data_IF_345831496881
#
_entry.id   IF_345831496881
#
_cell.length_a   1.000
_cell.length_b   1.000
_cell.length_c   1.000
_cell.angle_alpha   90.00
_cell.angle_beta   90.00
_cell.angle_gamma   90.00
#
_symmetry.space_group_name_H-M   'P 1'
#
loop_
_entity.id
_entity.type
_entity.pdbx_description
1 polymer ?
#
# COMPACT_ATOMS: atom_id res chain seq x y z
N UNK A 1 -8.56 -16.27 20.45
CA UNK A 1 -8.34 -15.48 19.13
C UNK A 1 -7.79 -14.01 19.31
N UNK A 2 -8.55 -13.48 20.08
CA UNK A 2 -8.51 -11.88 19.82
C UNK A 2 -6.70 -11.56 21.11
N UNK A 3 -6.47 -11.88 21.88
CA UNK A 3 -5.69 -12.23 23.22
C UNK A 3 -4.21 -12.69 22.49
N UNK A 4 -4.01 -13.74 21.16
CA UNK A 4 -3.31 -14.35 21.00
C UNK A 4 -2.32 -13.57 20.22
N UNK A 5 -3.26 -12.52 19.54
CA UNK A 5 -2.38 -11.45 18.44
C UNK A 5 -1.62 -10.50 19.54
N UNK A 6 -2.14 -10.49 20.69
CA UNK A 6 -1.02 -9.53 21.77
C UNK A 6 -0.09 -10.17 22.19
N UNK A 7 -0.40 -11.57 22.46
CA UNK A 7 0.38 -12.50 22.86
C UNK A 7 1.66 -12.67 22.17
N UNK A 8 1.49 -12.82 20.90
CA UNK A 8 2.96 -13.15 19.59
C UNK A 8 3.37 -11.60 19.65
N UNK A 9 3.00 -10.53 19.53
CA UNK A 9 3.61 -9.30 19.80
C UNK A 9 4.16 -9.72 21.29
N UNK A 10 4.11 -9.70 22.54
CA UNK A 10 4.34 -10.03 23.79
C UNK A 10 5.93 -10.90 23.74
N UNK A 11 5.65 -11.60 22.91
CA UNK A 11 6.86 -12.03 22.59
C UNK A 11 8.63 -11.49 22.39
N UNK A 12 8.02 -10.71 20.95
CA UNK A 12 9.16 -9.79 20.37
C UNK A 12 9.51 -8.79 21.41
N UNK A 13 8.35 -7.92 22.21
CA UNK A 13 8.65 -7.16 22.80
C UNK A 13 9.61 -7.60 23.94
N UNK A 14 9.66 -8.67 24.78
CA UNK A 14 10.64 -9.12 26.17
C UNK A 14 11.67 -9.99 25.21
N UNK A 15 11.93 -9.80 23.86
CA UNK A 15 13.32 -10.49 23.23
C UNK A 15 14.02 -8.71 23.03
N UNK A 16 13.59 -7.50 22.28
CA UNK A 16 13.99 -6.87 21.36
C UNK A 16 13.71 -5.57 22.24
N UNK A 17 12.54 -5.49 23.11
CA UNK A 17 12.16 -3.97 23.77
C UNK A 17 11.16 -3.56 22.73
N UNK A 18 10.85 -2.43 22.01
CA UNK A 18 10.39 -1.76 21.09
C UNK A 18 9.79 -2.65 19.74
N UNK A 19 8.62 -3.16 19.53
CA UNK A 19 8.03 -3.52 18.18
C UNK A 19 7.31 -2.91 17.62
N UNK A 20 7.49 -2.55 16.26
CA UNK A 20 6.84 -1.59 15.59
C UNK A 20 5.92 -3.43 14.22
N UNK A 21 4.66 -2.80 14.05
CA UNK A 21 4.32 -3.79 12.96
C UNK A 21 3.78 -2.99 11.70
N UNK A 22 4.28 -3.71 10.95
CA UNK A 22 4.09 -2.91 8.99
C UNK A 22 3.39 -3.72 8.72
N UNK A 23 2.56 -3.31 7.81
CA UNK A 23 1.47 -3.76 6.12
C UNK A 23 1.28 -2.73 5.64
N UNK A 24 0.92 -3.01 4.45
CA UNK A 24 0.72 -2.33 2.93
C UNK A 24 -0.76 -2.54 2.96
N UNK A 25 -1.35 -1.63 1.91
CA UNK A 25 -2.23 -1.80 1.26
C UNK A 25 -2.02 -1.15 -0.50
N UNK A 26 -2.60 -2.09 -1.23
CA UNK A 26 -3.02 -1.72 -2.58
C UNK A 26 -1.95 -2.49 -3.81
N UNK A 27 -1.24 -3.35 -3.01
CA UNK A 27 0.05 -4.33 -4.14
C UNK A 27 -0.81 -4.46 -5.38
N UNK A 28 -2.17 -5.14 -4.97
CA UNK A 28 -2.76 -6.26 -6.60
C UNK A 28 -3.42 -4.86 -7.55
N UNK A 29 -3.48 -3.70 -7.13
CA UNK A 29 -4.51 -2.66 -7.71
C UNK A 29 -3.43 -2.59 -9.37
N UNK A 30 -4.67 -1.96 -10.33
CA UNK A 30 -3.83 -0.88 -11.51
C UNK A 30 -4.00 0.43 -11.26
N UNK A 31 -4.80 0.77 -10.37
CA UNK A 31 -4.27 2.13 -10.00
C UNK A 31 -4.21 3.19 -8.45
N UNK A 32 -3.38 4.14 -8.35
CA UNK A 32 -3.36 4.28 -7.37
C UNK A 32 -1.59 3.92 -6.56
N UNK A 33 -1.30 4.72 -5.42
CA UNK A 33 -0.12 3.82 -4.89
C UNK A 33 -0.20 3.07 -3.85
N UNK A 34 1.25 2.29 -4.05
CA UNK A 34 0.74 1.49 -2.42
C UNK A 34 1.42 1.98 -1.11
N UNK A 35 -0.07 2.45 -0.82
CA UNK A 35 0.17 2.74 1.30
C UNK A 35 0.80 1.88 2.32
N UNK A 36 2.04 2.05 2.60
CA UNK A 36 2.17 1.27 4.24
C UNK A 36 2.37 1.96 4.99
N UNK A 37 1.70 1.26 6.37
CA UNK A 37 2.23 1.71 8.14
C UNK A 37 2.57 1.07 8.58
N UNK A 38 3.50 1.79 9.64
CA UNK A 38 4.21 1.23 10.41
C UNK A 38 3.61 1.92 11.99
N UNK A 39 3.38 1.19 12.85
CA UNK A 39 2.38 1.14 14.15
C UNK A 39 3.11 0.49 15.53
N UNK A 40 3.54 1.29 16.52
CA UNK A 40 3.67 0.87 17.96
C UNK A 40 2.38 0.82 18.68
N UNK A 41 1.82 -0.65 19.18
CA UNK A 41 0.70 -0.52 19.54
C UNK A 41 0.89 -0.68 21.06
N UNK A 42 0.15 -0.42 21.78
CA UNK A 42 0.61 -0.48 23.66
C UNK A 42 0.02 -1.05 24.08
N UNK A 43 -1.53 -0.35 23.53
CA UNK A 43 -2.72 -0.44 23.82
C UNK A 43 -3.35 -1.60 23.73
N UNK A 44 -4.10 -2.47 24.31
CA UNK A 44 -5.24 -3.56 23.80
C UNK A 44 -6.40 -2.95 22.97
N UNK A 45 -6.28 -3.55 21.79
CA UNK A 45 -7.87 -3.02 20.66
C UNK A 45 -7.95 -4.16 20.08
N UNK A 46 -9.15 -4.15 19.81
CA UNK A 46 -9.92 -5.12 19.13
C UNK A 46 -9.75 -5.10 17.62
N UNK A 47 -8.45 -5.40 17.39
CA UNK A 47 -7.44 -5.33 15.97
C UNK A 47 -7.85 -6.72 15.24
N UNK A 48 -7.96 -7.24 13.99
CA UNK A 48 -7.65 -8.19 13.31
C UNK A 48 -7.24 -7.59 11.64
N UNK A 49 -7.30 -8.74 11.07
CA UNK A 49 -6.62 -8.90 9.50
C UNK A 49 -7.77 -7.53 9.11
N UNK A 50 -8.02 -6.79 8.60
CA UNK A 50 -8.44 -5.96 7.80
C UNK A 50 -9.54 -5.93 6.90
N UNK A 51 -9.05 -7.18 6.06
CA UNK A 51 -10.02 -7.74 5.17
C UNK A 51 -11.32 -8.50 5.49
N UNK A 52 -11.09 -8.90 6.94
CA UNK A 52 -12.02 -9.60 7.66
C UNK A 52 -13.22 -8.63 8.51
N UNK A 53 -13.05 -7.32 8.28
CA UNK A 53 -13.74 -5.98 9.16
C UNK A 53 -14.60 -5.70 8.06
N UNK A 54 -15.90 -4.83 8.19
CA UNK A 54 -16.54 -4.03 7.60
C UNK A 54 -16.17 -2.96 7.65
N UNK A 55 -16.17 -1.93 6.23
CA UNK A 55 -15.71 -1.03 6.40
C UNK A 55 -15.67 0.66 7.49
N UNK A 56 -17.14 0.23 8.15
CA UNK A 56 -17.37 0.75 8.89
C UNK A 56 -16.37 0.77 10.42
N UNK A 57 -16.11 -0.67 10.64
CA UNK A 57 -15.14 -1.31 11.49
C UNK A 57 -14.03 -1.05 11.75
N UNK A 58 -13.36 -0.45 10.60
CA UNK A 58 -11.71 -0.20 10.16
C UNK A 58 -12.20 1.14 10.63
N UNK A 59 -13.30 2.36 10.01
CA UNK A 59 -13.11 3.52 10.08
C UNK A 59 -12.76 3.81 11.75
N UNK A 60 -13.71 2.91 12.86
CA UNK A 60 -13.90 3.01 13.66
C UNK A 60 -12.33 2.75 14.64
N UNK A 61 -12.05 1.43 14.00
CA UNK A 61 -10.47 0.93 14.60
C UNK A 61 -9.32 1.61 14.24
N UNK A 62 -9.60 2.24 12.96
CA UNK A 62 -8.32 3.51 12.32
C UNK A 62 -8.03 4.45 13.56
N UNK A 63 -9.39 5.26 14.05
CA UNK A 63 -9.64 6.14 14.51
C UNK A 63 -9.11 5.68 16.15
N UNK A 64 -9.20 4.53 16.87
CA UNK A 64 -8.81 4.34 17.93
C UNK A 64 -7.38 3.68 17.94
N UNK A 65 -6.88 3.58 16.90
CA UNK A 65 -5.30 3.15 16.61
C UNK A 65 -4.34 4.29 16.53
N UNK A 66 -5.06 5.55 15.70
CA UNK A 66 -4.66 6.77 16.07
C UNK A 66 -4.30 7.58 17.10
N UNK A 67 -5.46 7.27 18.26
CA UNK A 67 -5.51 7.94 19.29
C UNK A 67 -4.34 7.63 20.17
N UNK A 68 -4.33 6.19 19.62
CA UNK A 68 -3.54 5.31 20.99
C UNK A 68 -2.16 4.71 20.84
N UNK A 69 -1.80 5.17 19.65
CA UNK A 69 -0.46 3.83 18.89
C UNK A 69 0.47 5.22 18.33
N UNK A 70 1.66 5.02 18.43
CA UNK A 70 2.47 5.90 17.38
C UNK A 70 2.51 5.31 15.96
N UNK A 71 2.10 6.28 15.23
CA UNK A 71 1.93 5.51 13.71
C UNK A 71 2.84 6.24 13.02
N UNK A 72 3.48 5.53 11.76
CA UNK A 72 3.89 6.19 10.58
C UNK A 72 3.81 5.49 9.23
N UNK A 73 3.42 6.63 8.48
CA UNK A 73 2.92 6.29 7.14
C UNK A 73 3.90 6.70 6.28
N UNK A 74 3.62 5.65 4.99
CA UNK A 74 4.88 5.45 3.54
C UNK A 74 4.09 5.55 2.94
N UNK A 75 4.17 5.99 0.99
CA UNK A 75 3.71 5.85 0.55
C UNK A 75 4.68 5.85 -1.12
N UNK A 76 4.21 5.03 -2.03
CA UNK A 76 5.09 4.76 -3.26
C UNK A 76 4.02 4.86 -4.44
N UNK A 77 4.12 6.15 -5.34
CA UNK A 77 3.62 6.50 -5.78
C UNK A 77 3.26 5.25 -7.54
N UNK A 78 2.53 5.56 -8.21
CA UNK A 78 2.34 4.76 -9.23
C UNK A 78 3.35 5.11 -10.65
N UNK A 79 4.30 5.97 -10.55
CA UNK A 79 5.61 6.38 -10.96
C UNK A 79 6.57 5.47 -10.25
N UNK A 80 6.85 5.18 -8.75
CA UNK A 80 7.93 4.45 -8.48
C UNK A 80 7.17 3.17 -8.92
N UNK A 81 6.04 2.94 -8.70
CA UNK A 81 5.84 1.53 -8.98
C UNK A 81 6.05 0.68 -10.63
N UNK A 82 6.03 1.79 -11.39
CA UNK A 82 6.47 1.71 -12.78
C UNK A 82 7.73 1.67 -13.02
N UNK A 83 8.56 2.29 -12.24
CA UNK A 83 10.21 2.79 -12.21
C UNK A 83 10.79 1.66 -11.49
N UNK A 84 10.50 1.13 -10.07
CA UNK A 84 11.25 -0.11 -9.49
C UNK A 84 10.36 -1.32 -9.42
N UNK A 85 9.54 -1.42 -9.98
CA UNK A 85 8.43 -2.83 -10.04
C UNK A 85 7.64 -2.38 -8.60
N UNK A 86 6.92 -3.80 -8.09
CA UNK A 86 5.84 -2.95 -6.97
C UNK A 86 6.26 -4.13 -6.08
N UNK A 87 7.09 -5.05 -6.23
CA UNK A 87 7.90 -5.45 -4.86
C UNK A 87 8.62 -4.45 -4.01
N UNK A 88 9.51 -3.90 -4.86
CA UNK A 88 10.50 -2.53 -4.47
C UNK A 88 9.88 -1.22 -4.15
N UNK A 89 8.80 -0.95 -4.66
CA UNK A 89 7.72 0.20 -4.05
C UNK A 89 7.67 0.08 -2.98
N UNK A 90 6.80 -1.46 -2.86
CA UNK A 90 6.19 -1.82 -1.27
C UNK A 90 7.29 -1.37 -0.47
N UNK A 91 8.56 -2.24 -0.47
CA UNK A 91 9.75 -1.98 0.38
C UNK A 91 9.73 -0.08 0.51
N UNK A 92 9.99 0.54 -0.44
CA UNK A 92 10.12 1.81 -0.37
C UNK A 92 8.83 2.49 0.35
N UNK A 93 7.69 2.32 0.62
CA UNK A 93 6.32 3.02 1.29
C UNK A 93 6.75 2.41 2.34
N UNK A 94 7.12 1.20 2.61
CA UNK A 94 7.64 0.35 3.77
C UNK A 94 8.34 1.10 5.17
N UNK A 95 9.78 1.08 4.06
CA UNK A 95 11.18 2.08 4.81
C UNK A 95 10.46 3.78 4.81
N UNK A 96 9.32 4.26 3.85
CA UNK A 96 9.33 5.86 4.88
C UNK A 96 8.38 5.45 5.33
N UNK A 97 7.25 4.65 5.69
CA UNK A 97 6.53 4.14 6.90
C UNK A 97 7.16 3.95 8.32
N UNK A 98 8.54 3.51 8.32
CA UNK A 98 9.35 3.14 9.77
C UNK A 98 10.33 4.67 9.72
N UNK A 99 10.86 4.85 8.50
CA UNK A 99 11.47 6.82 8.43
C UNK A 99 10.66 7.48 9.38
N UNK A 100 9.34 7.91 9.26
CA UNK A 100 8.27 8.59 10.07
C UNK A 100 8.15 8.35 11.45
N UNK A 101 8.41 7.36 12.00
CA UNK A 101 8.13 6.85 13.51
C UNK A 101 9.74 7.51 14.03
N UNK A 102 10.79 7.63 13.41
CA UNK A 102 12.33 7.78 13.80
C UNK A 102 12.30 6.87 15.21
N UNK A 103 11.94 5.24 14.66
CA UNK A 103 12.65 4.24 15.76
C UNK A 103 13.87 3.56 15.64
N UNK A 104 14.78 3.69 15.09
CA UNK A 104 15.95 2.96 14.63
C UNK A 104 16.26 1.89 15.21
N UNK A 105 15.86 1.92 16.41
CA UNK A 105 16.50 0.43 17.41
C UNK A 105 15.68 -0.21 17.37
N UNK A 106 14.19 -0.18 17.04
CA UNK A 106 13.00 -0.96 17.38
C UNK A 106 13.05 -2.37 16.89
N UNK A 107 12.20 -3.52 16.76
CA UNK A 107 12.17 -4.52 16.07
C UNK A 107 10.99 -4.36 15.09
N UNK A 108 11.21 -4.83 13.61
CA UNK A 108 10.17 -4.89 12.77
C UNK A 108 9.35 -6.24 12.67
N UNK A 109 8.48 -6.02 12.36
CA UNK A 109 7.36 -7.34 12.61
C UNK A 109 6.38 -7.04 10.78
N UNK A 110 6.69 -7.91 9.80
CA UNK A 110 6.49 -7.19 8.70
C UNK A 110 5.11 -8.31 7.93
N UNK A 111 4.29 -8.04 7.51
CA UNK A 111 3.65 -9.08 6.94
C UNK A 111 4.01 -9.08 5.54
N UNK A 112 3.72 -10.81 5.30
CA UNK A 112 4.64 -11.02 4.03
C UNK A 112 6.42 -11.63 4.33
N UNK A 113 6.90 -12.39 3.53
CA UNK A 113 7.75 -12.82 2.75
C UNK A 113 8.97 -12.03 1.84
N UNK A 114 10.62 -12.07 3.01
CA UNK A 114 11.72 -12.16 1.87
C UNK A 114 11.61 -10.18 2.11
N UNK A 115 11.25 -9.65 2.48
CA UNK A 115 11.40 -8.07 2.69
C UNK A 115 12.68 -7.80 3.44
N UNK A 116 13.59 -7.16 2.95
CA UNK A 116 14.81 -6.67 3.81
C UNK A 116 14.49 -5.24 4.25
N UNK A 117 14.09 -4.75 5.08
CA UNK A 117 13.74 -3.62 5.26
C UNK A 117 15.12 -2.42 6.07
N UNK A 118 14.94 -1.26 6.16
CA UNK A 118 16.35 -0.60 6.50
C UNK A 118 16.47 -0.91 8.22
N UNK A 119 15.08 -1.60 8.89
CA UNK A 119 15.84 -1.80 10.40
C UNK A 119 15.49 -3.53 10.57
N UNK A 120 16.43 -3.95 11.49
CA UNK A 120 15.85 -5.20 12.28
C UNK A 120 15.11 -5.69 11.97
N UNK A 121 14.29 -7.05 11.55
CA UNK A 121 13.15 -6.97 11.74
C UNK A 121 13.00 -8.96 11.08
N UNK A 122 11.49 -9.09 11.43
CA UNK A 122 11.36 -10.45 10.62
C UNK A 122 10.04 -10.46 9.89
N UNK A 123 10.28 -10.78 8.78
CA UNK A 123 8.67 -11.29 8.20
C UNK A 123 8.00 -12.20 8.48
N UNK A 124 6.78 -12.09 8.22
CA UNK A 124 5.50 -13.13 8.96
C UNK A 124 4.73 -13.40 8.04
N UNK A 125 4.22 -14.55 7.74
CA UNK A 125 3.00 -14.36 6.73
C UNK A 125 1.85 -14.79 7.33
N UNK A 126 1.33 -14.02 6.65
CA UNK A 126 -0.06 -13.96 7.37
C UNK A 126 0.00 -13.16 8.90
N UNK A 127 0.60 -12.03 8.64
CA UNK A 127 1.45 -11.47 10.03
C UNK A 127 0.14 -10.70 10.70
N UNK A 128 -1.02 -9.97 9.66
CA UNK A 128 -2.15 -9.64 9.77
C UNK A 128 -3.02 -10.07 10.82
N UNK A 129 -2.82 -11.76 10.60
CA UNK A 129 -3.35 -12.92 11.08
C UNK A 129 -3.09 -13.11 12.18
N UNK A 130 -1.60 -12.74 12.48
CA UNK A 130 -0.56 -13.33 14.28
C UNK A 130 -0.48 -12.19 14.85
N UNK A 131 -0.19 -11.17 14.54
CA UNK A 131 0.60 -9.92 15.15
C UNK A 131 -0.72 -8.65 15.79
N UNK A 132 -1.13 -8.05 16.54
CA UNK A 132 -1.99 -7.37 16.71
C UNK A 132 -0.83 -5.85 16.07
N UNK A 133 -0.02 -5.64 16.02
CA UNK A 133 0.95 -4.52 15.66
C UNK A 133 0.36 -4.57 14.24
N UNK A 134 0.76 -5.69 13.65
CA UNK A 134 0.70 -6.12 11.98
C UNK A 134 -0.87 -5.65 11.45
N UNK A 135 -1.58 -5.90 12.48
CA UNK A 135 -3.45 -5.73 12.02
C UNK A 135 -3.43 -4.73 11.99
N UNK A 136 -3.10 -3.82 12.82
CA UNK A 136 -3.44 -2.40 13.36
C UNK A 136 -2.78 -1.41 12.32
N UNK A 137 -1.36 -1.87 11.74
CA UNK A 137 -0.89 -1.56 10.31
C UNK A 137 -1.65 -1.46 9.23
N UNK A 138 -2.31 -3.05 9.25
CA UNK A 138 -3.08 -2.94 8.14
C UNK A 138 -4.25 -2.38 7.58
N UNK A 139 -4.90 -1.82 8.87
CA UNK A 139 -6.37 -1.20 8.98
C UNK A 139 -5.56 0.30 8.80
N UNK A 140 -4.61 0.84 9.34
CA UNK A 140 -4.49 2.16 8.93
C UNK A 140 -3.88 2.09 7.52
N UNK A 141 -3.11 1.15 6.96
CA UNK A 141 -2.89 1.30 5.66
C UNK A 141 -3.96 1.33 4.79
N UNK A 142 -4.99 0.41 4.94
CA UNK A 142 -5.95 0.16 4.13
C UNK A 142 -7.40 1.33 3.95
N UNK A 143 -7.31 2.18 5.08
CA UNK A 143 -8.19 2.97 5.26
C UNK A 143 -7.40 4.53 4.90
N UNK A 144 -6.50 4.34 5.18
CA UNK A 144 -5.56 5.69 4.56
C UNK A 144 -5.41 5.49 2.86
N UNK A 145 -5.40 4.42 2.21
CA UNK A 145 -5.58 4.24 0.76
C UNK A 145 -6.54 4.25 0.24
N UNK A 146 -7.69 3.84 0.79
CA UNK A 146 -9.27 3.34 0.45
C UNK A 146 -10.13 4.98 0.03
N UNK A 147 -9.19 6.12 1.54
CA UNK A 147 -9.26 7.60 1.49
C UNK A 147 -9.40 8.21 -0.20
N UNK A 148 -7.52 7.73 -0.15
CA UNK A 148 -6.92 8.46 -1.47
C UNK A 148 -7.89 7.87 -2.46
N UNK A 149 -8.09 6.63 -2.70
CA UNK A 149 -8.80 6.09 -4.23
C UNK A 149 -10.00 6.96 -3.95
N UNK A 150 -10.81 7.44 -3.16
CA UNK A 150 -12.01 7.95 -2.71
C UNK A 150 -11.77 9.36 -3.43
N UNK A 151 -10.92 10.16 -2.92
CA UNK A 151 -10.44 11.41 -3.13
C UNK A 151 -9.94 11.31 -4.80
N UNK A 152 -9.30 10.61 -5.72
CA UNK A 152 -9.06 10.43 -6.90
C UNK A 152 -9.97 9.59 -7.37
N UNK A 153 -11.01 9.52 -7.14
CA UNK A 153 -12.15 9.22 -7.71
C UNK A 153 -13.31 10.73 -8.16
N UNK A 154 -12.82 11.85 -7.53
CA UNK A 154 -13.24 13.02 -7.86
C UNK A 154 -12.93 13.75 -9.37
N UNK A 155 -11.21 13.60 -9.48
CA UNK A 155 -10.68 13.85 -10.12
C UNK A 155 -10.56 12.94 -11.77
N UNK A 156 -11.29 11.63 -11.22
CA UNK A 156 -11.25 10.79 -12.85
C UNK A 156 -12.59 9.79 -12.64
N UNK A 157 -13.87 10.68 -12.35
CA UNK A 157 -14.98 9.97 -12.33
C UNK A 157 -15.55 9.31 -12.81
N UNK A 158 -14.89 8.50 -14.15
CA UNK A 158 -15.23 7.89 -15.36
C UNK A 158 -14.57 6.83 -14.76
N UNK A 159 -13.73 6.25 -13.51
CA UNK A 159 -13.71 5.38 -13.63
C UNK A 159 -13.89 4.29 -12.39
N UNK A 160 -14.40 4.96 -11.40
CA UNK A 160 -15.01 4.32 -10.35
C UNK A 160 -14.32 4.11 -9.11
N UNK A 161 -13.12 4.47 -8.66
CA UNK A 161 -11.91 4.36 -7.83
C UNK A 161 -12.80 4.73 -6.20
N UNK A 162 -13.82 5.38 -6.49
CA UNK A 162 -14.17 5.12 -4.93
C UNK A 162 -14.83 4.03 -5.01
N UNK A 163 -15.45 2.80 -5.39
CA UNK A 163 -15.94 1.84 -5.23
C UNK A 163 -14.90 0.60 -5.53
N UNK A 164 -14.49 0.51 -6.04
CA UNK A 164 -13.26 -0.85 -6.62
C UNK A 164 -11.82 -0.32 -5.96
N UNK A 165 -11.57 0.93 -5.89
CA UNK A 165 -10.05 1.12 -5.11
C UNK A 165 -8.96 1.05 -6.00
N UNK A 166 -9.43 1.20 -7.08
CA UNK A 166 -8.78 0.87 -8.25
C UNK A 166 -7.93 -1.04 -8.68
N UNK A 167 -8.83 -1.61 -7.92
CA UNK A 167 -8.96 -3.03 -8.70
C UNK A 167 -8.88 -3.07 -9.51
N UNK A 168 -8.68 -4.63 -10.77
CA UNK A 168 -8.88 -5.12 -11.67
C UNK A 168 -10.66 -5.40 -12.14
N UNK A 169 -11.69 -4.39 -11.72
CA UNK A 169 -12.81 -4.99 -12.01
C UNK A 169 -13.40 -4.77 -13.21
N UNK A 170 -14.44 -5.82 -13.58
CA UNK A 170 -14.67 -5.80 -14.84
C UNK A 170 -14.98 -4.03 -15.25
N UNK A 171 -15.69 -3.25 -14.91
CA UNK A 171 -16.20 -1.93 -14.22
C UNK A 171 -14.87 -1.23 -14.98
N UNK A 172 -13.60 -1.10 -13.96
CA UNK A 172 -12.41 -0.52 -13.86
C UNK A 172 -11.64 -1.19 -15.68
N UNK A 173 -11.84 -2.12 -15.80
CA UNK A 173 -11.26 -2.69 -17.45
C UNK A 173 -12.04 -1.90 -17.89
N UNK A 174 -13.54 -1.79 -18.58
CA UNK A 174 -14.12 -1.48 -19.48
C UNK A 174 -14.03 0.07 -19.69
N UNK A 175 -13.73 0.68 -18.32
CA UNK A 175 -13.40 2.33 -18.15
C UNK A 175 -11.89 2.14 -18.83
N UNK A 176 -11.15 1.78 -18.19
CA UNK A 176 -9.50 1.73 -19.32
C UNK A 176 -9.72 1.57 -20.97
N UNK A 177 -10.44 0.58 -21.47
CA UNK A 177 -10.45 0.69 -22.70
C UNK A 177 -11.38 1.58 -23.58
N UNK A 178 -12.32 2.27 -22.73
CA UNK A 178 -13.24 3.28 -23.19
C UNK A 178 -12.30 4.70 -23.14
N UNK A 179 -11.34 4.94 -21.91
CA UNK A 179 -11.45 6.45 -21.95
C UNK A 179 -9.42 6.30 -21.94
N UNK A 180 -8.75 5.20 -21.78
CA UNK A 180 -7.70 5.36 -21.77
C UNK A 180 -7.02 5.55 -20.44
N UNK A 181 -5.84 4.52 -19.77
CA UNK A 181 -4.86 4.82 -18.65
C UNK A 181 -4.84 6.63 -18.37
N UNK A 182 -4.65 7.02 -17.48
CA UNK A 182 -4.33 8.20 -17.11
C UNK A 182 -2.71 7.90 -16.44
N UNK A 183 -2.31 8.74 -15.89
CA UNK A 183 -1.23 9.23 -14.96
C UNK A 183 -0.94 8.27 -13.43
N UNK A 184 -2.61 8.27 -13.20
CA UNK A 184 -2.81 6.99 -11.63
C UNK A 184 -2.38 6.07 -11.79
N UNK A 185 -2.89 5.50 -12.88
CA UNK A 185 -2.95 3.92 -12.97
C UNK A 185 -1.00 3.71 -13.15
N UNK A 186 -1.03 2.25 -12.83
CA UNK A 186 0.38 1.93 -13.00
C UNK A 186 0.82 0.96 -14.66
N UNK A 187 1.23 2.13 -15.16
CA UNK A 187 0.97 2.15 -16.96
C UNK A 187 1.86 0.16 -16.93
N UNK A 188 2.68 0.32 -16.18
CA UNK A 188 3.97 -0.84 -16.32
C UNK A 188 3.19 -1.97 -15.95
N UNK A 189 1.72 -2.11 -15.24
CA UNK A 189 1.27 -3.46 -15.09
C UNK A 189 0.36 -3.90 -16.39
N UNK A 190 0.29 -5.20 -16.65
CA UNK A 190 -1.05 -5.82 -17.46
C UNK A 190 -2.09 -5.90 -16.38
N UNK A 191 -3.53 -5.64 -17.17
CA UNK A 191 -3.40 -4.94 -18.36
C UNK A 191 -3.68 -3.74 -18.99
N UNK A 192 -3.03 -2.77 -17.98
CA UNK A 192 -2.98 -1.06 -18.55
C UNK A 192 -2.15 -1.32 -19.78
N UNK A 193 -0.94 -1.82 -19.42
CA UNK A 193 0.37 -1.57 -20.37
C UNK A 193 -0.43 -1.88 -22.27
N UNK A 194 -1.48 -2.97 -22.14
CA UNK A 194 -1.75 -3.58 -23.19
C UNK A 194 -3.22 -2.31 -23.75
N UNK A 195 -3.45 -1.90 -22.81
CA UNK A 195 -4.83 -0.48 -23.12
C UNK A 195 -3.75 0.77 -23.42
N UNK A 196 -2.53 0.75 -23.48
CA UNK A 196 -1.75 2.14 -24.10
C UNK A 196 -0.84 1.93 -25.25
N UNK A 197 -1.33 2.84 -25.84
CA UNK A 197 -0.10 3.14 -27.50
C UNK A 197 0.70 4.09 -27.15
N UNK A 198 1.81 3.90 -28.34
CA UNK A 198 3.13 5.08 -28.36
C UNK A 198 2.30 6.59 -27.91
N UNK A 199 1.21 6.90 -28.30
CA UNK A 199 0.35 7.98 -29.12
C UNK A 199 -0.06 9.09 -27.01
N UNK A 200 -1.09 7.54 -26.84
CA UNK A 200 -1.24 8.01 -25.48
C UNK A 200 -0.12 8.14 -24.39
N UNK A 201 1.12 7.20 -24.60
CA UNK A 201 1.91 8.20 -24.02
C UNK A 201 2.78 9.09 -23.86
N UNK A 202 2.79 9.82 -24.80
CA UNK A 202 2.97 10.66 -25.37
C UNK A 202 2.27 11.88 -25.05
N UNK A 203 0.85 11.85 -24.98
CA UNK A 203 -0.09 12.66 -24.56
C UNK A 203 -0.40 12.70 -23.40
N UNK A 204 0.07 11.15 -22.39
CA UNK A 204 0.20 11.56 -20.83
C UNK A 204 1.33 12.35 -20.28
N UNK A 205 2.36 12.54 -20.93
CA UNK A 205 3.94 12.97 -21.15
C UNK A 205 4.03 14.40 -21.61
N UNK A 206 3.09 14.86 -22.33
CA UNK A 206 3.44 15.85 -23.11
C UNK A 206 4.34 17.17 -22.59
N UNK A 207 4.09 17.31 -20.98
CA UNK A 207 4.75 18.16 -20.47
C UNK A 207 6.41 17.92 -20.21
N UNK A 208 6.25 16.46 -20.11
CA UNK A 208 7.66 16.09 -19.75
C UNK A 208 7.81 14.92 -20.23
N UNK A 209 8.02 14.66 -21.70
CA UNK A 209 8.00 13.53 -22.20
C UNK A 209 9.26 12.54 -21.88
N UNK A 210 10.29 13.70 -21.84
CA UNK A 210 12.06 12.63 -21.28
C UNK A 210 12.13 12.61 -19.75
N UNK A 211 11.27 12.34 -18.82
CA UNK A 211 11.08 11.76 -17.47
C UNK A 211 11.05 10.43 -17.89
N UNK A 212 11.86 9.92 -17.22
CA UNK A 212 12.60 8.36 -16.60
C UNK A 212 11.25 7.42 -16.52
N UNK A 213 9.92 8.02 -16.10
CA UNK A 213 8.46 6.91 -16.51
C UNK A 213 7.98 6.60 -17.88
N UNK A 214 8.22 7.90 -18.57
CA UNK A 214 7.47 7.63 -19.80
C UNK A 214 8.66 6.95 -20.73
N UNK A 215 10.60 7.17 -20.82
CA UNK A 215 10.68 6.50 -20.66
C UNK A 215 10.96 4.67 -20.89
N UNK A 216 10.38 4.16 -19.81
CA UNK A 216 10.55 2.91 -19.55
C UNK A 216 9.06 2.45 -19.64
N UNK A 217 8.01 2.90 -19.70
CA UNK A 217 7.08 2.69 -19.98
C UNK A 217 6.75 2.47 -21.93
N UNK A 218 7.64 3.48 -22.36
CA UNK A 218 7.74 3.41 -24.04
C UNK A 218 8.75 1.90 -24.63
N UNK A 219 9.71 1.76 -23.38
CA UNK A 219 10.41 0.62 -23.65
C UNK A 219 9.85 -0.64 -23.79
N UNK A 220 8.93 -0.90 -22.75
CA UNK A 220 8.00 -2.21 -22.32
C UNK A 220 6.79 -2.16 -23.00
N UNK A 221 5.92 -1.40 -23.86
CA UNK A 221 5.37 -1.17 -24.83
C UNK A 221 6.13 -1.94 -26.06
N UNK A 222 7.79 -1.29 -26.37
CA UNK A 222 8.36 -2.07 -27.32
C UNK A 222 8.62 -3.42 -27.63
N UNK A 223 8.59 -3.77 -26.17
CA UNK A 223 8.74 -5.48 -25.51
C UNK A 223 7.60 -6.55 -25.40
N UNK A 224 6.00 -5.96 -25.84
CA UNK A 224 5.28 -6.68 -25.20
C UNK A 224 4.14 -7.04 -26.51
#
# INVERSE_FOLDING_TARGET
>A
MRSELFAYDRFYKQNFGTVIGVDEAGRGCLAGPVVAAAVILEVQLDVFDSKQLTAQKREELFLQIMNSAEVGIGIATPEEIDLYNIFNATKIAMNRALASLNKKDAYVLVDGKSLNLSQQGVCIVKGDEKSASIAAASIVAKVLRDRIMVAHDRIYPCYGFSKHKGYGTVHHLNAIREFGPTVFHRLSFSPVLSNLSVKKVHDLFSENINCERAKVILRKLSSS
#
